data_IF_257904787997
#
_entry.id   IF_257904787997
#
_cell.length_a   1.000
_cell.length_b   1.000
_cell.length_c   1.000
_cell.angle_alpha   90.00
_cell.angle_beta   90.00
_cell.angle_gamma   90.00
#
_symmetry.space_group_name_H-M   'P 1'
#
loop_
_entity.id
_entity.type
_entity.pdbx_description
1 polymer ?
#
# COMPACT_ATOMS: atom_id res chain seq x y z
N UNK A 1 22.37 3.06 -14.81
CA UNK A 1 22.83 1.31 -14.74
C UNK A 1 22.53 1.16 -13.68
N UNK A 2 21.83 -0.30 -13.54
CA UNK A 2 21.29 -1.16 -12.25
C UNK A 2 22.84 -1.78 -11.73
N UNK A 3 22.67 -1.01 -10.79
CA UNK A 3 23.55 -1.50 -9.43
C UNK A 3 22.92 -2.07 -8.19
N UNK A 4 23.42 -2.81 -7.12
CA UNK A 4 23.01 -3.20 -6.03
C UNK A 4 23.63 -1.80 -5.31
N UNK A 5 23.31 -1.44 -4.61
CA UNK A 5 23.34 -0.33 -3.77
C UNK A 5 23.80 -0.80 -1.81
N UNK A 6 25.26 -0.93 -1.63
CA UNK A 6 25.46 -1.36 -0.28
C UNK A 6 24.84 -0.04 0.66
N UNK A 7 24.16 -0.40 1.67
CA UNK A 7 24.07 -0.01 2.91
C UNK A 7 24.87 0.55 3.71
N UNK A 8 24.62 1.19 4.76
CA UNK A 8 25.95 1.42 5.57
C UNK A 8 25.61 1.21 6.97
N UNK A 9 24.41 2.50 7.12
CA UNK A 9 23.51 2.56 8.28
C UNK A 9 21.79 2.92 8.11
N UNK A 10 21.58 3.46 8.94
CA UNK A 10 20.01 3.57 9.09
C UNK A 10 19.79 5.05 8.24
N UNK A 11 20.84 6.26 8.50
CA UNK A 11 20.57 7.29 7.82
C UNK A 11 20.29 7.14 6.18
N UNK A 12 21.47 6.25 5.71
CA UNK A 12 21.78 5.89 4.09
C UNK A 12 20.22 5.02 3.79
N UNK A 13 20.32 4.37 4.68
CA UNK A 13 18.61 3.61 4.03
C UNK A 13 17.58 4.57 4.05
N UNK A 14 17.01 5.56 5.05
CA UNK A 14 16.18 6.32 4.77
C UNK A 14 16.26 7.13 3.68
N UNK A 15 17.77 7.58 3.10
CA UNK A 15 18.15 8.82 2.11
C UNK A 15 17.60 8.01 1.08
N UNK A 16 18.60 6.98 1.14
CA UNK A 16 17.86 5.93 -0.11
C UNK A 16 16.58 5.24 -0.88
N UNK A 17 15.65 5.66 0.02
CA UNK A 17 14.17 5.25 0.38
C UNK A 17 13.77 6.88 -0.31
N UNK A 18 14.22 7.44 -0.15
CA UNK A 18 13.46 8.88 -0.16
C UNK A 18 13.86 9.21 -1.29
N UNK A 19 15.13 9.06 -2.05
CA UNK A 19 15.49 9.40 -3.09
C UNK A 19 14.90 8.75 -4.58
N UNK A 20 14.68 7.44 -4.38
CA UNK A 20 13.69 6.36 -5.25
C UNK A 20 12.89 6.73 -5.34
N UNK A 21 11.84 7.69 -4.68
CA UNK A 21 10.56 9.18 -5.35
C UNK A 21 9.79 7.43 -5.47
N UNK A 22 8.93 7.35 -6.39
CA UNK A 22 7.81 6.56 -6.96
C UNK A 22 8.25 5.35 -6.90
N UNK A 23 9.76 5.09 -7.63
CA UNK A 23 10.38 3.64 -8.04
C UNK A 23 10.26 2.87 -6.99
N UNK A 24 10.29 1.69 -7.81
CA UNK A 24 10.35 0.20 -6.69
C UNK A 24 11.61 0.06 -5.84
N UNK A 25 11.67 -0.32 -4.96
CA UNK A 25 12.53 -0.18 -3.75
C UNK A 25 13.13 -1.86 -3.57
N UNK A 26 13.78 -2.55 -3.72
CA UNK A 26 13.89 -3.92 -3.38
C UNK A 26 14.95 -3.96 -2.67
N UNK A 27 14.88 -3.84 -1.61
CA UNK A 27 16.24 -4.54 -0.22
C UNK A 27 15.87 -5.49 0.27
N UNK A 28 17.58 -5.98 -0.29
CA UNK A 28 17.67 -7.30 -0.04
C UNK A 28 19.10 -7.86 1.92
N UNK A 29 18.13 -8.12 2.96
CA UNK A 29 18.81 -7.76 4.44
C UNK A 29 19.20 -9.49 4.33
N UNK A 30 20.70 -9.46 4.31
CA UNK A 30 21.52 -10.02 3.98
C UNK A 30 22.28 -10.30 5.24
N UNK A 31 23.25 -11.63 5.03
CA UNK A 31 24.44 -12.10 6.00
C UNK A 31 25.44 -12.57 5.03
N UNK A 32 26.82 -12.19 5.81
CA UNK A 32 27.74 -12.68 5.11
C UNK A 32 28.06 -14.41 5.74
N UNK A 33 27.55 -14.93 6.78
CA UNK A 33 28.00 -16.67 7.06
C UNK A 33 26.09 -17.13 6.84
N UNK A 34 25.56 -16.21 6.01
CA UNK A 34 24.28 -17.16 6.00
C UNK A 34 24.61 -17.55 4.42
N UNK A 35 24.60 -19.06 3.91
CA UNK A 35 24.60 -19.61 2.90
C UNK A 35 23.78 -19.73 1.72
N UNK A 36 22.40 -19.89 2.52
CA UNK A 36 21.41 -19.21 1.41
C UNK A 36 21.28 -17.69 0.74
N UNK A 37 22.23 -16.84 1.47
CA UNK A 37 22.38 -15.61 0.75
C UNK A 37 23.19 -15.71 -0.19
N UNK A 38 24.20 -16.29 0.06
CA UNK A 38 25.65 -16.19 -1.07
C UNK A 38 25.06 -17.00 -2.05
N UNK A 39 23.96 -17.97 -2.10
CA UNK A 39 23.76 -18.45 -2.96
C UNK A 39 22.21 -17.73 -4.24
N UNK A 40 22.11 -16.63 -3.64
CA UNK A 40 20.89 -15.22 -4.09
C UNK A 40 21.48 -14.12 -4.68
N UNK A 41 22.49 -13.90 -3.84
CA UNK A 41 23.42 -12.77 -4.56
C UNK A 41 23.73 -12.65 -5.46
N UNK A 42 24.48 -13.69 -6.57
CA UNK A 42 24.20 -13.12 -7.83
C UNK A 42 23.22 -12.99 -8.94
N UNK A 43 22.08 -13.72 -8.59
CA UNK A 43 20.60 -13.79 -8.87
C UNK A 43 20.61 -11.81 -8.52
N UNK A 44 20.55 -11.80 -7.79
CA UNK A 44 19.98 -10.32 -7.24
C UNK A 44 20.21 -9.20 -7.80
N UNK A 45 21.77 -9.64 -7.95
CA UNK A 45 22.88 -8.70 -8.82
C UNK A 45 22.24 -8.82 -10.39
N UNK A 46 21.93 -9.91 -10.79
CA UNK A 46 21.15 -9.88 -12.34
C UNK A 46 19.88 -9.67 -12.72
N UNK A 47 18.92 -9.14 -11.51
CA UNK A 47 17.84 -8.94 -11.73
C UNK A 47 18.15 -7.40 -11.20
N UNK A 48 19.18 -6.87 -10.20
CA UNK A 48 19.68 -5.46 -10.51
C UNK A 48 19.74 -3.97 -11.75
N UNK A 49 20.34 -5.74 -13.03
CA UNK A 49 20.88 -4.95 -14.40
C UNK A 49 19.59 -5.59 -14.63
N UNK A 50 18.78 -6.19 -15.02
CA UNK A 50 17.38 -6.43 -16.15
C UNK A 50 16.14 -5.67 -15.64
N UNK A 51 16.30 -4.84 -14.21
CA UNK A 51 15.00 -4.21 -13.58
C UNK A 51 16.05 -2.56 -13.45
N UNK A 52 16.24 -1.82 -14.51
CA UNK A 52 17.40 -0.80 -13.75
C UNK A 52 16.71 0.54 -13.53
N UNK A 53 15.30 0.56 -13.66
CA UNK A 53 14.50 1.64 -13.01
C UNK A 53 14.12 1.15 -11.58
N UNK A 54 14.24 -0.01 -11.17
CA UNK A 54 13.91 -0.42 -9.57
C UNK A 54 15.66 -0.39 -8.96
N UNK A 55 15.10 0.26 -7.79
CA UNK A 55 16.31 0.34 -7.02
C UNK A 55 16.43 -0.77 -6.28
N UNK A 56 17.72 -1.34 -6.21
CA UNK A 56 17.95 -2.30 -5.31
C UNK A 56 19.12 -2.13 -3.97
N UNK A 57 18.79 -2.45 -3.44
CA UNK A 57 19.74 -2.04 -1.78
C UNK A 57 20.07 -4.03 -1.29
N UNK A 58 21.27 -3.25 -0.58
CA UNK A 58 21.76 -4.50 -0.32
C UNK A 58 22.05 -3.94 1.55
N UNK A 59 21.69 -5.03 2.79
CA UNK A 59 21.77 -4.61 3.71
C UNK A 59 22.15 -5.79 4.55
N UNK A 60 23.32 -5.72 5.16
CA UNK A 60 24.06 -6.44 6.38
C UNK A 60 23.62 -6.61 7.52
N UNK A 61 22.92 -7.32 7.51
CA UNK A 61 21.87 -7.20 9.23
C UNK A 61 23.04 -7.46 10.32
N UNK A 62 24.42 -7.68 10.57
CA UNK A 62 25.71 -7.86 11.27
C UNK A 62 25.95 -6.11 11.45
N UNK A 63 25.93 -5.77 10.45
CA UNK A 63 26.56 -3.96 10.20
C UNK A 63 25.85 -3.01 10.46
N UNK A 64 24.08 -3.08 10.26
CA UNK A 64 22.83 -2.17 10.03
C UNK A 64 21.90 -2.75 11.31
N UNK A 65 22.47 -3.89 12.33
CA UNK A 65 21.33 -4.21 13.08
C UNK A 65 20.02 -3.22 13.47
N UNK A 66 19.85 -2.05 13.97
CA UNK A 66 19.16 -0.68 14.25
C UNK A 66 18.44 -1.09 12.85
N UNK A 67 18.75 -0.91 11.44
CA UNK A 67 18.04 -0.93 10.42
C UNK A 67 17.27 -2.40 10.22
N UNK A 68 17.95 -3.56 10.36
CA UNK A 68 17.19 -4.76 10.68
C UNK A 68 16.28 -4.84 11.56
N UNK A 69 16.49 -4.65 12.88
CA UNK A 69 15.49 -4.32 13.97
C UNK A 69 14.01 -3.77 13.34
N UNK A 70 14.75 -2.40 12.64
CA UNK A 70 13.19 -1.48 12.63
C UNK A 70 12.06 -2.29 11.23
N UNK A 71 13.14 -2.69 10.68
CA UNK A 71 12.60 -3.26 9.87
C UNK A 71 11.65 -4.45 9.75
N UNK A 72 11.66 -5.15 10.94
CA UNK A 72 11.42 -6.52 11.44
C UNK A 72 11.68 -7.72 11.04
N UNK A 73 12.91 -7.85 10.66
CA UNK A 73 13.78 -8.96 10.09
C UNK A 73 14.42 -9.50 11.11
N UNK A 74 13.88 -11.04 11.03
CA UNK A 74 14.60 -12.24 12.12
C UNK A 74 15.14 -13.19 11.01
N UNK A 75 15.19 -13.35 10.27
CA UNK A 75 15.80 -14.45 9.31
C UNK A 75 16.48 -13.60 8.01
N UNK A 76 17.35 -14.38 7.58
CA UNK A 76 18.45 -14.00 6.14
C UNK A 76 18.11 -15.29 5.12
N UNK A 77 17.65 -14.89 3.50
CA UNK A 77 18.12 -13.89 3.69
C UNK A 77 16.24 -13.37 3.51
N UNK A 78 16.24 -11.85 3.98
CA UNK A 78 14.73 -11.21 3.74
C UNK A 78 14.67 -9.87 2.65
N UNK A 79 13.82 -10.37 1.67
CA UNK A 79 13.25 -9.16 0.83
C UNK A 79 12.39 -8.02 1.08
N UNK A 80 12.48 -6.97 1.18
CA UNK A 80 11.43 -6.11 1.18
C UNK A 80 11.49 -5.22 0.53
N UNK A 81 9.89 -4.91 -0.07
CA UNK A 81 9.65 -4.42 -1.23
C UNK A 81 9.45 -3.22 -0.65
N UNK A 82 9.60 -1.70 -1.21
CA UNK A 82 9.11 -0.59 -1.05
C UNK A 82 8.71 0.26 -2.17
N UNK A 83 7.67 1.07 -1.94
CA UNK A 83 7.19 2.37 -2.94
C UNK A 83 7.10 3.21 -2.23
N UNK A 84 7.71 4.56 -2.58
CA UNK A 84 7.01 5.62 -1.79
C UNK A 84 6.98 5.68 0.16
N UNK A 85 8.13 4.94 0.40
CA UNK A 85 8.62 4.88 1.34
C UNK A 85 7.54 3.79 2.33
N UNK A 86 7.17 2.89 1.74
CA UNK A 86 5.92 2.16 2.16
C UNK A 86 6.47 1.29 1.64
N UNK A 87 6.02 0.06 2.63
CA UNK A 87 6.31 -1.40 2.26
C UNK A 87 5.15 -1.98 1.83
N UNK A 88 5.33 -2.58 0.51
CA UNK A 88 4.20 -2.69 -0.14
C UNK A 88 4.01 -4.51 -0.73
N UNK A 89 5.54 -5.70 -0.27
CA UNK A 89 5.45 -6.52 0.11
C UNK A 89 6.67 -7.01 0.78
N UNK A 90 6.93 -8.58 1.20
CA UNK A 90 8.06 -9.01 1.87
C UNK A 90 8.33 -10.42 1.01
N UNK A 91 9.03 -10.98 1.16
CA UNK A 91 9.82 -12.50 0.52
C UNK A 91 10.90 -13.03 1.92
N UNK A 92 10.68 -14.05 2.18
CA UNK A 92 12.17 -14.86 3.19
C UNK A 92 12.01 -15.87 2.35
N UNK A 93 13.33 -15.96 2.60
CA UNK A 93 14.16 -16.75 2.15
C UNK A 93 14.44 -17.11 0.85
N UNK A 94 15.44 -17.74 0.06
CA UNK A 94 16.54 -17.51 -1.22
C UNK A 94 15.49 -18.29 -2.27
N UNK A 95 14.27 -17.97 -2.19
CA UNK A 95 14.10 -18.52 -3.80
C UNK A 95 13.74 -16.94 -4.99
N UNK A 96 14.62 -17.75 -5.68
CA UNK A 96 14.79 -16.62 -6.59
C UNK A 96 13.78 -16.21 -8.05
N UNK A 97 12.61 -17.66 -8.22
CA UNK A 97 11.37 -17.30 -8.98
C UNK A 97 10.83 -16.69 -8.15
N UNK A 98 10.24 -17.17 -6.97
CA UNK A 98 8.99 -15.82 -6.45
C UNK A 98 9.75 -14.58 -5.86
N UNK A 99 10.98 -14.56 -5.81
CA UNK A 99 11.75 -12.44 -5.73
C UNK A 99 11.27 -12.25 -7.24
N UNK A 100 12.02 -12.90 -8.23
CA UNK A 100 11.93 -12.38 -9.19
C UNK A 100 9.94 -11.81 -9.91
N UNK A 101 9.20 -12.74 -9.28
CA UNK A 101 7.80 -12.96 -9.81
C UNK A 101 7.09 -11.35 -8.95
N UNK A 102 7.78 -11.18 -7.94
CA UNK A 102 7.39 -10.16 -7.31
C UNK A 102 7.82 -8.70 -7.68
N UNK A 103 9.15 -9.34 -8.09
CA UNK A 103 9.72 -8.07 -8.70
C UNK A 103 8.43 -7.57 -9.55
N UNK A 104 8.70 -8.45 -10.88
CA UNK A 104 7.91 -7.90 -11.68
C UNK A 104 6.18 -8.00 -11.98
N UNK A 105 6.02 -8.00 -10.60
CA UNK A 105 4.15 -7.61 -10.10
C UNK A 105 4.46 -6.26 -9.65
N UNK A 106 5.33 -5.66 -8.99
CA UNK A 106 5.27 -4.00 -8.58
C UNK A 106 6.86 -3.28 -9.92
N UNK A 107 7.18 -3.77 -10.76
CA UNK A 107 7.92 -3.64 -11.51
C UNK A 107 7.47 -2.73 -12.89
N UNK A 108 6.35 -2.59 -13.44
CA UNK A 108 5.06 -1.92 -14.53
C UNK A 108 4.17 -1.80 -14.06
N UNK A 109 3.95 -1.54 -12.52
CA UNK A 109 2.59 -0.49 -11.56
C UNK A 109 3.40 0.67 -11.75
N UNK A 110 3.91 1.36 -12.55
CA UNK A 110 4.57 2.50 -13.04
C UNK A 110 2.89 3.43 -14.06
N UNK A 111 2.23 4.65 -14.01
CA UNK A 111 1.33 4.96 -14.76
C UNK A 111 1.74 4.76 -16.32
N UNK A 112 0.87 4.18 -16.85
CA UNK A 112 0.92 4.54 -18.24
C UNK A 112 1.38 5.69 -18.58
N UNK A 113 2.68 5.61 -19.80
CA UNK A 113 3.19 7.14 -20.04
C UNK A 113 2.30 8.03 -21.51
N UNK A 114 1.03 7.39 -21.21
CA UNK A 114 -0.21 8.30 -21.95
C UNK A 114 -1.24 8.94 -21.06
N UNK A 115 -1.30 8.77 -19.79
CA UNK A 115 -1.79 10.15 -19.17
C UNK A 115 -1.02 11.43 -18.47
N UNK A 116 -1.54 12.34 -19.21
CA UNK A 116 -0.64 13.64 -18.75
C UNK A 116 -0.77 14.01 -17.27
N UNK A 117 -0.19 13.15 -16.29
CA UNK A 117 0.51 13.35 -14.72
C UNK A 117 1.38 13.72 -14.45
N UNK A 118 1.23 14.90 -13.76
CA UNK A 118 2.12 15.73 -12.88
C UNK A 118 2.69 15.05 -12.29
N UNK A 119 4.43 15.57 -12.29
CA UNK A 119 5.72 14.72 -11.56
C UNK A 119 5.24 14.62 -9.81
N UNK A 120 5.01 13.77 -9.36
CA UNK A 120 5.04 13.36 -8.11
C UNK A 120 3.51 12.81 -7.55
N UNK A 121 2.34 12.40 -8.56
CA UNK A 121 1.39 11.71 -8.44
C UNK A 121 1.43 10.55 -8.24
N UNK A 122 0.99 9.92 -7.32
CA UNK A 122 1.05 8.97 -7.00
C UNK A 122 -0.35 7.75 -7.48
N UNK A 123 -0.49 7.18 -8.06
CA UNK A 123 -1.85 6.44 -8.42
C UNK A 123 -2.12 5.76 -6.81
N UNK A 124 -3.41 6.16 -6.35
CA UNK A 124 -3.83 5.27 -5.48
C UNK A 124 -4.46 3.95 -5.83
N UNK A 125 -4.87 4.03 -6.66
CA UNK A 125 -5.93 2.88 -7.19
C UNK A 125 -5.69 1.54 -7.25
N UNK A 126 -3.95 1.02 -6.79
CA UNK A 126 -3.25 -0.18 -7.14
C UNK A 126 -3.19 -0.51 -6.06
N UNK A 127 -3.39 0.43 -4.70
CA UNK A 127 -3.40 0.07 -3.03
C UNK A 127 -4.36 -0.02 -2.40
N UNK A 128 -5.42 0.56 -3.16
CA UNK A 128 -7.43 0.27 -3.06
C UNK A 128 -7.13 -1.00 -3.26
N UNK A 129 -7.10 -1.76 -2.44
CA UNK A 129 -7.45 -3.54 -2.58
C UNK A 129 -8.64 -3.30 -2.78
N UNK A 130 -9.75 -3.97 -3.57
CA UNK A 130 -11.25 -4.13 -3.65
C UNK A 130 -11.52 -4.94 -2.52
N UNK A 131 -11.23 -5.52 -2.16
CA UNK A 131 -11.40 -6.75 -0.87
C UNK A 131 -11.52 -6.11 0.34
N UNK A 132 -10.31 -4.34 0.70
CA UNK A 132 -10.36 -3.90 1.42
C UNK A 132 -11.69 -2.74 1.41
N UNK A 133 -12.14 -2.46 0.79
CA UNK A 133 -12.69 -0.92 0.12
C UNK A 133 -14.14 -2.21 0.38
N UNK A 134 -14.33 -2.45 1.26
CA UNK A 134 -15.74 -3.15 1.53
C UNK A 134 -16.67 -2.37 2.56
N UNK A 135 -16.97 -1.25 2.31
CA UNK A 135 -17.87 -1.37 2.77
C UNK A 135 -18.93 -1.67 3.22
N UNK A 136 -18.90 -2.59 4.41
CA UNK A 136 -20.17 -3.38 4.83
C UNK A 136 -20.98 -2.91 4.95
N UNK A 137 -21.96 -1.88 3.91
CA UNK A 137 -23.04 -1.07 4.05
C UNK A 137 -22.94 0.08 2.76
N UNK A 138 -22.67 -0.56 1.78
CA UNK A 138 -22.74 -0.13 0.74
C UNK A 138 -24.39 -0.21 0.15
N UNK A 139 -24.99 1.24 -0.05
CA UNK A 139 -26.28 0.95 -0.04
C UNK A 139 -26.28 0.44 -1.63
N UNK A 140 -27.58 -0.67 -1.73
CA UNK A 140 -28.01 -1.81 -2.77
C UNK A 140 -28.06 -0.71 -3.87
N UNK A 141 -28.90 0.33 -3.99
CA UNK A 141 -29.24 1.44 -4.43
C UNK A 141 -27.96 2.54 -5.06
N UNK A 142 -27.17 2.35 -4.55
CA UNK A 142 -26.02 2.91 -4.72
C UNK A 142 -24.74 3.28 -3.90
N UNK A 143 -24.07 2.09 -4.96
CA UNK A 143 -22.95 1.86 -4.32
C UNK A 143 -21.67 2.57 -4.85
N UNK A 144 -20.60 2.92 -4.08
CA UNK A 144 -19.24 3.44 -4.81
C UNK A 144 -18.95 3.19 -6.30
N UNK A 145 -19.62 2.07 -6.68
CA UNK A 145 -19.20 1.50 -8.19
C UNK A 145 -19.85 2.48 -9.06
N UNK A 146 -21.33 3.28 -8.24
CA UNK A 146 -22.38 3.56 -9.22
C UNK A 146 -21.77 5.32 -8.95
N UNK A 147 -20.63 5.75 -8.16
CA UNK A 147 -20.91 7.53 -8.17
C UNK A 147 -20.27 7.79 -9.35
N UNK A 148 -21.47 9.04 -10.21
CA UNK A 148 -21.04 9.18 -11.11
C UNK A 148 -20.50 10.92 -10.72
N UNK A 149 -19.41 11.41 -11.50
CA UNK A 149 -18.42 13.04 -11.74
C UNK A 149 -19.53 14.15 -10.85
N UNK A 150 -20.93 14.28 -11.34
CA UNK A 150 -21.58 15.23 -10.72
C UNK A 150 -22.00 14.81 -9.66
N UNK A 151 -21.65 13.86 -8.91
CA UNK A 151 -22.47 13.63 -7.23
C UNK A 151 -21.36 13.93 -6.28
N UNK A 152 -19.78 14.71 -6.53
CA UNK A 152 -18.87 14.74 -6.41
C UNK A 152 -18.55 16.81 -6.16
N UNK A 153 -19.72 17.28 -6.91
CA UNK A 153 -19.64 18.79 -7.08
C UNK A 153 -20.37 19.42 -5.67
N UNK A 154 -20.16 18.91 -4.79
CA UNK A 154 -20.50 20.21 -3.56
C UNK A 154 -21.97 19.64 -2.68
N UNK A 155 -22.36 18.63 -2.62
CA UNK A 155 -23.41 18.60 -2.01
C UNK A 155 -23.11 17.28 -0.57
N UNK A 156 -23.77 17.87 -0.17
CA UNK A 156 -23.13 16.61 1.80
C UNK A 156 -23.83 15.42 1.31
N UNK A 157 -22.64 14.42 1.37
CA UNK A 157 -23.12 13.02 0.98
C UNK A 157 -23.51 12.42 2.10
N UNK A 158 -24.64 12.04 2.08
CA UNK A 158 -25.32 11.66 3.58
C UNK A 158 -24.31 10.34 3.73
N UNK A 159 -23.50 9.76 4.45
CA UNK A 159 -22.89 8.57 5.20
C UNK A 159 -23.79 7.63 5.73
N UNK A 160 -24.38 6.65 5.44
CA UNK A 160 -25.20 5.88 6.26
C UNK A 160 -24.41 4.41 6.63
N UNK A 161 -24.01 4.92 8.01
CA UNK A 161 -23.28 4.10 8.95
C UNK A 161 -24.72 2.96 9.55
N UNK A 162 -24.43 1.87 9.65
CA UNK A 162 -25.32 0.92 10.73
C UNK A 162 -24.82 1.23 12.21
N UNK A 163 -25.55 0.76 12.93
CA UNK A 163 -25.37 1.48 14.51
C UNK A 163 -23.85 -0.08 14.57
N UNK A 164 -23.41 0.02 16.04
CA UNK A 164 -22.33 -0.58 16.41
C UNK A 164 -21.08 -0.93 15.30
N UNK A 165 -20.70 -0.06 14.51
CA UNK A 165 -19.64 0.01 14.09
C UNK A 165 -18.42 0.99 14.76
N UNK A 166 -17.37 0.33 14.81
CA UNK A 166 -16.46 1.07 15.53
C UNK A 166 -15.10 1.41 14.45
N UNK A 167 -15.53 2.93 14.10
CA UNK A 167 -14.78 3.72 12.61
C UNK A 167 -13.56 3.72 13.42
N UNK A 168 -12.67 2.95 12.97
CA UNK A 168 -11.22 3.36 13.30
C UNK A 168 -10.22 4.18 12.69
N UNK A 169 -10.49 4.40 11.26
CA UNK A 169 -9.96 4.77 9.84
C UNK A 169 -11.17 5.59 9.26
N UNK A 170 -10.44 6.88 8.53
CA UNK A 170 -11.28 8.06 7.54
C UNK A 170 -10.42 7.90 6.17
N UNK A 171 -10.37 7.66 5.26
CA UNK A 171 -10.11 8.25 4.15
C UNK A 171 -10.74 8.67 3.31
N UNK A 172 -9.83 10.15 2.82
CA UNK A 172 -10.01 11.19 2.14
C UNK A 172 -9.67 11.25 0.92
N UNK A 173 -9.98 11.93 -0.66
CA UNK A 173 -9.67 11.63 -1.74
C UNK A 173 -9.92 13.24 -1.97
N UNK A 174 -8.64 14.52 -2.49
CA UNK A 174 -9.11 15.30 -3.28
C UNK A 174 -8.80 15.47 -4.55
N UNK A 175 -10.13 15.52 -5.43
CA UNK A 175 -10.06 14.84 -7.13
C UNK A 175 -9.38 16.43 -7.55
N UNK A 176 -9.15 17.55 -7.54
CA UNK A 176 -8.18 18.47 -7.52
C UNK A 176 -8.23 19.77 -6.33
N UNK A 177 -7.59 20.47 -6.84
CA UNK A 177 -7.18 21.92 -5.78
C UNK A 177 -8.20 23.13 -5.84
N UNK A 178 -8.64 23.14 -6.89
CA UNK A 178 -10.05 24.06 -7.69
C UNK A 178 -9.63 25.18 -8.12
N UNK A 179 -8.51 25.35 -8.23
CA UNK A 179 -7.88 26.30 -9.13
C UNK A 179 -6.63 26.43 -10.39
N UNK A 180 -6.18 25.20 -10.05
CA UNK A 180 -4.58 24.99 -10.51
C UNK A 180 -3.24 25.39 -9.90
N UNK A 181 -3.66 25.59 -8.48
CA UNK A 181 -2.19 25.72 -7.25
C UNK A 181 -1.68 24.87 -7.30
N UNK A 182 -0.31 24.76 -6.80
CA UNK A 182 0.46 23.94 -6.32
C UNK A 182 0.01 23.29 -5.61
N UNK A 183 -0.41 23.90 -4.56
CA UNK A 183 -0.55 23.47 -2.82
C UNK A 183 -2.31 23.09 -2.87
N UNK A 184 -2.54 21.94 -2.49
CA UNK A 184 -3.93 22.01 -2.01
C UNK A 184 -3.99 22.36 -0.18
N UNK A 185 -4.57 23.35 0.25
CA UNK A 185 -4.86 23.75 1.72
C UNK A 185 -6.38 23.05 2.29
N UNK A 186 -6.50 22.13 2.80
CA UNK A 186 -7.61 21.88 4.16
C UNK A 186 -7.51 22.98 4.94
N UNK A 187 -8.35 23.82 5.12
CA UNK A 187 -8.20 24.62 6.26
C UNK A 187 -9.07 24.91 7.49
N UNK A 188 -10.29 23.63 6.93
CA UNK A 188 -10.68 23.37 8.32
C UNK A 188 -11.64 21.36 7.71
N UNK A 189 -11.74 21.18 8.57
CA UNK A 189 -12.17 19.60 8.80
C UNK A 189 -13.23 19.49 9.83
N UNK A 190 -14.22 19.74 9.74
CA UNK A 190 -15.23 19.46 10.83
C UNK A 190 -16.52 18.13 10.61
N UNK A 191 -16.08 16.89 11.64
CA UNK A 191 -16.96 15.97 11.35
C UNK A 191 -17.93 15.80 12.19
N UNK A 192 -19.49 16.22 12.04
CA UNK A 192 -20.78 16.86 12.25
C UNK A 192 -21.65 15.74 12.67
N UNK A 193 -21.99 14.67 13.88
CA UNK A 193 -22.89 13.51 13.51
C UNK A 193 -23.81 14.11 14.57
N UNK A 194 -25.59 13.89 14.03
CA UNK A 194 -26.03 13.60 15.10
C UNK A 194 -27.15 12.43 14.68
N UNK A 195 -27.52 12.13 15.73
CA UNK A 195 -28.41 10.75 15.92
C UNK A 195 -29.38 10.61 15.56
N UNK A 196 -29.52 10.30 13.78
CA UNK A 196 -30.54 10.06 12.92
C UNK A 196 -32.10 10.24 13.69
N UNK A 197 -31.45 8.79 14.19
CA UNK A 197 -32.78 7.58 14.62
C UNK A 197 -32.36 6.67 15.41
N UNK A 198 -32.66 6.40 16.70
CA UNK A 198 -32.44 4.87 17.27
C UNK A 198 -33.90 4.07 16.76
N UNK A 199 -33.14 2.81 16.07
CA UNK A 199 -33.96 1.96 15.58
C UNK A 199 -34.58 1.41 17.07
N UNK A 200 -36.19 1.07 17.25
CA UNK A 200 -36.52 0.36 18.35
C UNK A 200 -36.61 -0.81 18.17
N UNK A 201 -35.54 -1.55 18.71
CA UNK A 201 -35.52 -2.54 19.14
C UNK A 201 -36.28 -4.05 19.30
N UNK A 202 -37.63 -3.37 19.71
CA UNK A 202 -38.82 -4.05 19.64
C UNK A 202 -39.76 -4.64 18.24
N UNK A 203 -38.96 -4.33 17.37
CA UNK A 203 -40.07 -4.54 16.11
C UNK A 203 -39.37 -5.40 15.27
N UNK A 204 -37.96 -5.75 15.88
CA UNK A 204 -36.85 -7.10 15.09
C UNK A 204 -37.45 -8.45 15.59
N UNK A 205 -37.96 -9.14 15.04
CA UNK A 205 -37.98 -10.84 14.51
C UNK A 205 -36.88 -11.39 14.77
N UNK A 206 -36.51 -12.18 15.65
CA UNK A 206 -35.40 -13.56 15.48
C UNK A 206 -35.59 -14.11 14.30
N UNK A 207 -35.19 -14.56 12.96
CA UNK A 207 -35.10 -15.58 12.42
C UNK A 207 -34.64 -16.57 12.43
N UNK A 208 -35.65 -17.37 13.26
CA UNK A 208 -34.56 -18.86 13.19
C UNK A 208 -34.78 -19.76 12.15
N UNK A 209 -33.38 -19.30 11.28
CA UNK A 209 -33.19 -20.61 10.46
C UNK A 209 -33.54 -22.17 10.42
N UNK A 210 -34.15 -22.12 9.35
CA UNK A 210 -34.73 -23.56 9.22
C UNK A 210 -33.45 -24.85 9.45
N UNK A 211 -33.60 -25.46 10.36
CA UNK A 211 -32.39 -26.12 10.55
C UNK A 211 -32.67 -27.32 9.49
N UNK A 212 -31.29 -27.46 8.32
CA UNK A 212 -30.54 -27.84 7.24
C UNK A 212 -31.21 -27.59 5.93
N UNK A 213 -30.21 -26.42 5.42
CA UNK A 213 -30.00 -26.78 3.98
C UNK A 213 -28.38 -26.93 4.39
N UNK A 214 -27.63 -27.58 3.73
CA UNK A 214 -26.33 -27.61 3.03
C UNK A 214 -26.08 -27.66 2.13
N UNK A 215 -25.67 -26.48 1.34
CA UNK A 215 -24.48 -26.20 0.60
C UNK A 215 -23.67 -25.11 0.89
#
# INVERSE_FOLDING_TARGET
>A
MGSVRVINDEAHFQTELANAATRLVVADFTATWCGPCQRIAPIFQQLAVKYPRAVFLKIDVDHCQETAASQGVSAMPTFIFYRNKTKVDRLQGADATTLESKIQQYYGSEESEDAEGVAGHMDLQPFILKGQCECLNESDDHPFQELVPQELEGNPINLRFVKFQNIQNIQLFIKDNQSGGEVTQIDHLAIIGSPISTTNMGDFKRVIGKKGESH
#
